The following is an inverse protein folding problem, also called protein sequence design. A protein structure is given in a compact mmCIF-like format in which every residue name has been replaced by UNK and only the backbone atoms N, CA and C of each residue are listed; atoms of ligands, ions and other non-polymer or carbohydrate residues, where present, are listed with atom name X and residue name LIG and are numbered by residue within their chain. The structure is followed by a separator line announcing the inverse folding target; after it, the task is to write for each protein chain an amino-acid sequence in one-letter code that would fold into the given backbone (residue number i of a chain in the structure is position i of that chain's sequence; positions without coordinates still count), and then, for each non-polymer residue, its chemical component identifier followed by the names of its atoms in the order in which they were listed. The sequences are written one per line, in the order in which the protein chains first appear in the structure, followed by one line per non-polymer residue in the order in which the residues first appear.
data_IF_766687029151
#
_entry.id   IF_766687029151
#
_cell.length_a   1.000
_cell.length_b   1.000
_cell.length_c   1.000
_cell.angle_alpha   90.00
_cell.angle_beta   90.00
_cell.angle_gamma   90.00
#
_symmetry.space_group_name_H-M   'P 1'
#
loop_
_entity.id
_entity.type
_entity.pdbx_description
1 polymer ?
#
# COMPACT_ATOMS: atom_id res chain seq x y z
N UNK A 1 -6.74 13.87 22.85
CA UNK A 1 -6.45 13.06 22.18
C UNK A 1 -4.83 13.11 22.15
N UNK A 2 -4.06 11.90 22.82
CA UNK A 2 -2.71 11.96 22.64
C UNK A 2 -1.76 11.76 21.41
N UNK A 3 -1.37 12.59 20.86
CA UNK A 3 -0.46 12.76 19.43
C UNK A 3 0.69 11.39 19.62
N UNK A 4 0.62 10.98 19.25
CA UNK A 4 1.36 9.64 19.23
C UNK A 4 2.01 9.54 16.94
N UNK A 5 3.55 10.35 17.38
CA UNK A 5 4.11 10.76 16.23
C UNK A 5 4.41 8.66 15.08
N UNK A 6 4.38 8.47 14.24
CA UNK A 6 4.20 7.35 13.95
C UNK A 6 5.29 7.21 12.86
N UNK A 7 6.05 6.34 12.29
CA UNK A 7 7.19 5.57 11.49
C UNK A 7 7.12 4.39 10.98
N UNK A 8 6.61 3.69 9.90
CA UNK A 8 6.76 2.93 9.03
C UNK A 8 8.41 2.25 8.59
N UNK A 9 9.35 1.92 9.35
CA UNK A 9 10.47 1.56 8.76
C UNK A 9 10.36 0.19 8.81
N UNK A 10 10.88 -0.69 7.43
CA UNK A 10 11.13 -2.16 7.52
C UNK A 10 12.63 -1.76 6.84
N UNK A 11 13.87 -2.18 7.84
CA UNK A 11 15.37 -1.96 6.89
C UNK A 11 15.74 -0.40 6.56
N UNK A 12 16.54 -0.34 6.86
CA UNK A 12 17.51 0.82 7.27
C UNK A 12 18.06 1.68 5.43
N UNK A 13 17.06 1.63 4.68
CA UNK A 13 17.35 2.07 3.32
C UNK A 13 16.92 3.58 2.61
N UNK A 14 15.85 4.48 3.87
CA UNK A 14 15.61 5.51 4.02
C UNK A 14 16.42 6.18 4.81
N UNK A 15 17.31 7.64 4.34
CA UNK A 15 17.56 8.09 5.23
C UNK A 15 17.37 8.12 6.58
N UNK A 16 18.07 8.29 7.94
CA UNK A 16 17.23 8.32 9.22
C UNK A 16 16.13 9.57 9.58
N UNK A 17 15.34 9.85 9.40
CA UNK A 17 14.51 10.92 9.68
C UNK A 17 13.73 9.97 10.93
N UNK A 18 14.13 10.99 11.70
CA UNK A 18 13.77 11.11 13.15
C UNK A 18 13.32 12.33 13.60
N UNK A 19 11.81 11.73 14.02
CA UNK A 19 11.06 12.99 14.64
C UNK A 19 11.00 12.75 16.58
N UNK A 20 10.73 13.72 17.16
CA UNK A 20 10.60 14.22 18.36
C UNK A 20 9.52 12.88 18.97
N UNK A 21 9.59 11.87 19.56
CA UNK A 21 8.22 11.04 20.21
C UNK A 21 7.67 10.15 18.96
N UNK A 22 8.80 9.95 17.77
CA UNK A 22 8.33 8.94 16.99
C UNK A 22 8.76 7.42 17.46
N UNK A 23 7.14 6.63 17.38
CA UNK A 23 7.25 5.40 17.58
C UNK A 23 7.65 4.46 16.00
N UNK A 24 7.61 2.96 16.15
CA UNK A 24 8.07 2.69 15.33
C UNK A 24 6.51 1.36 14.88
N UNK A 25 6.34 0.96 13.58
CA UNK A 25 4.74 0.74 13.00
C UNK A 25 4.94 -0.24 12.36
N UNK A 26 4.22 -1.44 12.31
CA UNK A 26 3.73 -2.47 11.66
C UNK A 26 2.28 -2.68 11.20
N UNK A 27 1.96 -2.97 10.40
CA UNK A 27 1.23 -3.20 9.44
C UNK A 27 0.45 -4.78 10.23
N UNK A 28 -0.70 -5.34 10.62
CA UNK A 28 -0.74 -6.65 10.97
C UNK A 28 -1.90 -7.37 9.82
N UNK A 29 -1.20 -8.17 8.67
CA UNK A 29 -2.10 -8.45 7.53
C UNK A 29 -2.54 -10.28 7.87
N UNK A 30 -3.86 -10.73 6.96
CA UNK A 30 -4.05 -11.96 7.52
C UNK A 30 -3.28 -13.12 6.07
N UNK A 31 -3.10 -13.61 6.31
CA UNK A 31 -2.58 -14.82 5.50
C UNK A 31 -3.75 -15.04 3.92
N UNK A 32 -4.71 -14.80 4.10
CA UNK A 32 -5.61 -15.64 3.47
C UNK A 32 -6.74 -13.80 2.70
N UNK A 33 -6.18 -13.22 1.72
CA UNK A 33 -6.75 -12.26 1.11
C UNK A 33 -8.37 -11.83 0.86
N UNK A 34 -8.20 -11.08 1.34
CA UNK A 34 -9.82 -10.83 1.83
C UNK A 34 -10.84 -11.10 2.95
N UNK A 35 -9.67 -11.62 3.65
CA UNK A 35 -10.17 -11.80 5.51
C UNK A 35 -10.05 -10.58 5.94
N UNK A 36 -11.02 -10.24 6.77
CA UNK A 36 -11.07 -9.09 7.72
C UNK A 36 -10.67 -9.46 9.57
N UNK A 37 -10.17 -8.48 10.52
CA UNK A 37 -10.18 -9.07 11.57
C UNK A 37 -11.56 -9.11 12.38
N UNK A 38 -11.94 -10.08 12.92
CA UNK A 38 -12.98 -10.06 13.44
C UNK A 38 -12.80 -10.12 14.93
N UNK A 39 -11.60 -10.05 16.27
CA UNK A 39 -10.86 -10.08 17.58
C UNK A 39 -9.51 -10.22 17.31
N UNK A 40 -9.24 -9.07 18.64
CA UNK A 40 -7.49 -8.94 18.58
C UNK A 40 -7.55 -9.38 19.47
N UNK A 41 -6.43 -9.87 20.00
CA UNK A 41 -6.09 -10.35 21.34
C UNK A 41 -4.95 -9.38 21.94
N UNK A 42 -5.02 -8.19 22.47
CA UNK A 42 -3.71 -7.44 22.76
C UNK A 42 -3.31 -8.02 23.36
N UNK A 43 -3.78 -8.69 24.81
CA UNK A 43 -2.89 -9.59 25.48
C UNK A 43 -2.13 -10.52 25.47
N UNK A 44 -2.14 -10.68 23.75
CA UNK A 44 -0.79 -11.84 23.18
C UNK A 44 0.94 -10.80 23.36
N UNK A 45 0.47 -9.39 23.18
CA UNK A 45 1.62 -8.91 23.26
C UNK A 45 1.84 -7.89 24.32
N UNK A 46 1.11 -8.48 25.44
CA UNK A 46 1.62 -7.28 26.92
C UNK A 46 2.75 -7.37 27.41
N UNK A 47 3.81 -8.44 27.19
CA UNK A 47 4.89 -8.86 27.87
C UNK A 47 6.10 -7.69 26.46
N UNK A 48 5.51 -6.94 25.61
CA UNK A 48 6.15 -6.32 24.77
C UNK A 48 6.21 -5.21 25.44
N UNK A 49 7.04 -4.32 26.05
CA UNK A 49 7.07 -2.82 26.29
C UNK A 49 7.00 -1.64 25.68
N UNK A 50 5.75 -0.92 25.91
CA UNK A 50 5.36 0.09 24.97
C UNK A 50 4.48 -0.34 23.68
N UNK A 51 3.95 -1.67 23.70
CA UNK A 51 3.35 -2.08 22.07
C UNK A 51 2.22 -1.58 22.42
N UNK A 52 1.83 -1.36 21.33
CA UNK A 52 0.06 -1.34 21.47
C UNK A 52 -0.69 -1.52 20.16
N UNK A 53 -1.79 -2.05 20.21
CA UNK A 53 -2.57 -2.00 18.99
C UNK A 53 -3.23 -1.13 18.32
N UNK A 54 -3.47 -1.14 16.86
CA UNK A 54 -4.80 0.19 16.08
C UNK A 54 -4.95 -0.72 15.24
N UNK A 55 -6.48 -0.43 15.46
CA UNK A 55 -7.44 -1.28 14.69
C UNK A 55 -8.79 -0.57 14.92
N UNK A 56 -9.11 -0.09 13.20
CA UNK A 56 -9.99 0.84 12.75
C UNK A 56 -10.21 0.24 11.51
N UNK A 57 -11.83 -0.03 11.36
CA UNK A 57 -12.19 -0.08 9.82
C UNK A 57 -11.32 -1.14 8.85
N UNK A 58 -11.11 -1.97 9.52
CA UNK A 58 -10.58 -3.26 8.36
C UNK A 58 -8.88 -2.69 8.56
N UNK A 59 -8.47 -1.80 8.72
CA UNK A 59 -6.94 -1.48 9.27
C UNK A 59 -6.18 -2.02 10.32
N UNK A 60 -5.49 -3.01 10.49
CA UNK A 60 -4.40 -3.26 11.73
C UNK A 60 -3.27 -3.43 12.02
N UNK A 61 -2.90 -2.97 13.17
CA UNK A 61 -1.32 -2.80 13.28
C UNK A 61 -1.04 -2.75 14.24
N UNK A 62 0.48 -2.47 14.34
CA UNK A 62 0.95 -2.15 16.09
C UNK A 62 2.05 -0.97 16.35
N UNK A 63 2.40 -0.56 17.06
CA UNK A 63 2.97 0.46 17.34
C UNK A 63 3.50 0.12 18.09
N UNK A 64 5.10 0.46 18.61
CA UNK A 64 6.19 0.27 19.76
C UNK A 64 7.27 1.22 19.73
N UNK A 65 7.99 1.74 20.88
CA UNK A 65 9.16 2.70 20.73
C UNK A 65 10.33 2.51 20.25
N UNK A 66 10.56 1.03 19.91
CA UNK A 66 11.91 0.56 19.05
C UNK A 66 11.32 -0.01 17.67
N UNK A 67 11.94 -0.21 16.58
CA UNK A 67 11.91 -0.99 15.51
C UNK A 67 11.36 -2.61 15.91
N UNK A 68 12.64 -3.24 16.91
CA UNK A 68 12.40 -4.52 16.72
C UNK A 68 11.00 -4.72 17.41
N UNK A 69 10.90 -4.38 18.61
CA UNK A 69 9.44 -4.48 19.50
C UNK A 69 8.26 -4.08 18.60
N UNK A 70 8.03 -3.24 17.87
CA UNK A 70 7.18 -3.56 16.81
C UNK A 70 7.23 -4.73 16.05
N UNK A 71 8.47 -5.43 15.41
CA UNK A 71 8.16 -6.22 14.79
C UNK A 71 7.68 -7.51 15.20
N UNK A 72 8.27 -7.73 16.59
CA UNK A 72 7.68 -8.80 17.15
C UNK A 72 6.42 -8.97 17.67
N UNK A 73 5.67 -7.29 18.21
CA UNK A 73 4.61 -7.62 18.58
C UNK A 73 3.77 -8.11 17.45
N UNK A 74 4.04 -7.37 16.26
CA UNK A 74 3.36 -7.80 14.74
C UNK A 74 2.87 -9.18 14.43
N UNK A 75 4.48 -10.14 14.95
CA UNK A 75 4.61 -11.27 14.69
C UNK A 75 3.30 -12.09 15.54
N UNK A 76 3.47 -11.45 16.94
CA UNK A 76 3.31 -12.27 17.83
C UNK A 76 1.59 -11.77 18.47
N UNK A 77 1.07 -10.88 17.67
CA UNK A 77 -0.51 -10.51 17.82
C UNK A 77 -1.33 -11.88 17.23
N UNK A 78 -1.88 -12.30 18.64
CA UNK A 78 -2.92 -12.96 17.86
C UNK A 78 -4.10 -12.51 17.68
N UNK A 79 -4.59 -12.94 16.14
CA UNK A 79 -5.78 -12.22 15.59
C UNK A 79 -6.82 -13.19 15.22
N UNK A 80 -8.29 -13.15 15.16
CA UNK A 80 -8.94 -14.15 14.40
C UNK A 80 -9.30 -13.48 13.50
N UNK A 81 -9.15 -14.18 12.30
CA UNK A 81 -9.41 -13.45 11.03
C UNK A 81 -10.78 -14.04 10.83
N UNK A 82 -11.69 -13.50 9.68
CA UNK A 82 -13.36 -13.64 9.05
C UNK A 82 -12.49 -15.44 8.13
N UNK A 83 -13.41 -16.19 8.00
CA UNK A 83 -13.50 -17.01 6.63
C UNK A 83 -13.57 -16.16 5.62
N UNK A 84 -12.69 -16.45 4.68
CA UNK A 84 -12.77 -15.69 3.02
C UNK A 84 -12.54 -16.71 2.55
N UNK A 85 -13.50 -17.12 1.58
CA UNK A 85 -13.16 -17.73 0.85
C UNK A 85 -11.91 -17.07 -0.47
N UNK A 86 -11.00 -18.25 -1.19
CA UNK A 86 -9.80 -17.99 -1.77
C UNK A 86 -10.23 -16.81 -2.89
N UNK A 87 -9.63 -15.86 -3.15
CA UNK A 87 -9.91 -14.53 -3.76
C UNK A 87 -9.61 -14.61 -5.51
N UNK A 88 -8.90 -15.64 -5.35
CA UNK A 88 -8.55 -15.60 -6.58
C UNK A 88 -8.25 -17.29 -7.26
N UNK A 89 -8.36 -17.32 -8.37
CA UNK A 89 -8.79 -18.65 -9.27
C UNK A 89 -7.29 -19.69 -9.41
N UNK A 90 -7.41 -20.90 -10.02
CA UNK A 90 -6.24 -21.20 -9.87
C UNK A 90 -5.48 -20.99 -11.05
N UNK A 91 -4.09 -20.62 -11.43
CA UNK A 91 -3.30 -20.27 -12.40
C UNK A 91 -3.63 -21.02 -14.20
N UNK A 92 -4.09 -22.33 -14.06
CA UNK A 92 -4.48 -22.32 -15.44
C UNK A 92 -5.68 -21.90 -15.73
N UNK A 93 -6.43 -20.94 -15.25
CA UNK A 93 -7.99 -20.33 -15.29
C UNK A 93 -7.89 -18.88 -14.97
N UNK A 94 -6.57 -18.30 -14.59
CA UNK A 94 -6.20 -16.75 -14.64
C UNK A 94 -6.59 -15.72 -15.36
N UNK A 95 -5.99 -16.16 -16.72
CA UNK A 95 -6.31 -15.15 -17.80
C UNK A 95 -7.55 -15.18 -18.44
N UNK A 96 -7.99 -16.45 -18.21
CA UNK A 96 -9.97 -16.12 -18.73
C UNK A 96 -10.34 -15.51 -17.35
N UNK A 97 -10.34 -15.59 -16.16
CA UNK A 97 -10.77 -14.75 -15.30
C UNK A 97 -10.72 -13.64 -15.37
N UNK A 98 -9.44 -13.21 -15.67
CA UNK A 98 -9.05 -11.20 -15.68
C UNK A 98 -10.00 -10.80 -17.19
N UNK A 99 -9.88 -12.19 -18.28
CA UNK A 99 -10.65 -11.33 -19.70
C UNK A 99 -12.29 -11.05 -19.02
N UNK A 100 -12.62 -12.06 -18.42
CA UNK A 100 -14.22 -12.23 -18.16
C UNK A 100 -14.19 -10.95 -16.90
N UNK A 101 -13.43 -10.44 -16.29
CA UNK A 101 -13.68 -9.33 -14.99
C UNK A 101 -14.44 -8.26 -15.92
N UNK A 102 -15.20 -7.65 -15.07
CA UNK A 102 -16.07 -6.45 -15.65
C UNK A 102 -15.09 -5.02 -16.00
N UNK A 103 -15.21 -5.03 -17.04
CA UNK A 103 -13.72 -3.54 -17.23
C UNK A 103 -14.99 -2.33 -16.83
N UNK A 104 -14.09 -1.13 -16.22
CA UNK A 104 -13.99 -0.29 -16.41
C UNK A 104 -13.43 0.89 -17.48
N UNK A 105 -13.95 0.75 -18.67
CA UNK A 105 -13.72 1.00 -20.00
C UNK A 105 -13.40 2.72 -20.36
N UNK A 106 -12.25 3.10 -19.90
CA UNK A 106 -11.97 4.64 -20.47
C UNK A 106 -11.55 4.85 -21.67
N UNK A 107 -12.03 5.27 -22.50
CA UNK A 107 -11.40 5.87 -24.04
C UNK A 107 -10.61 6.66 -23.63
N UNK A 108 -9.64 6.78 -24.11
CA UNK A 108 -8.61 8.02 -24.74
C UNK A 108 -8.66 7.84 -26.07
N UNK A 109 -9.34 8.61 -26.82
CA UNK A 109 -9.51 8.85 -28.04
C UNK A 109 -8.60 8.30 -29.01
N UNK A 110 -8.75 7.05 -29.49
CA UNK A 110 -7.48 6.36 -30.15
C UNK A 110 -7.05 7.37 -31.33
N UNK A 111 -6.03 7.34 -31.66
CA UNK A 111 -5.06 7.90 -32.96
C UNK A 111 -5.86 7.38 -33.62
N UNK A 112 -6.76 7.32 -34.55
CA UNK A 112 -7.27 6.73 -36.00
C UNK A 112 -6.78 7.46 -36.77
N UNK A 113 -5.87 6.24 -37.66
CA UNK A 113 -5.23 6.78 -38.62
C UNK A 113 -5.81 6.06 -39.67
N UNK A 114 -6.75 6.63 -40.84
CA UNK A 114 -6.49 6.09 -42.32
C UNK A 114 -8.02 4.91 -41.99
N UNK A 115 -8.42 4.04 -42.83
CA UNK A 115 -9.51 3.04 -42.77
C UNK A 115 -8.75 1.48 -42.52
N UNK A 116 -8.66 1.21 -41.32
CA UNK A 116 -8.02 -0.31 -41.00
C UNK A 116 -8.41 -1.58 -41.49
N UNK A 117 -10.37 -1.43 -41.79
CA UNK A 117 -11.22 -2.36 -42.63
C UNK A 117 -10.68 -2.16 -43.90
N UNK A 118 -10.72 -0.99 -44.64
CA UNK A 118 -9.74 -1.46 -46.30
C UNK A 118 -9.30 -1.77 -46.42
N UNK A 119 -7.67 -1.30 -45.19
CA UNK A 119 -6.57 -2.01 -45.45
C UNK A 119 -6.58 -3.49 -45.49
N UNK A 120 -7.40 -4.23 -44.54
CA UNK A 120 -7.36 -5.59 -44.78
C UNK A 120 -8.04 -6.15 -45.50
N UNK A 121 -8.72 -5.89 -46.49
CA UNK A 121 -9.32 -5.98 -47.73
C UNK A 121 -8.41 -6.50 -48.71
N UNK A 122 -7.02 -5.36 -48.46
CA UNK A 122 -6.03 -5.39 -49.80
C UNK A 122 -4.96 -6.25 -49.59
N UNK A 123 -4.49 -6.74 -48.32
CA UNK A 123 -3.11 -7.40 -47.41
C UNK A 123 -3.23 -9.18 -48.41
N UNK A 124 -1.80 -9.37 -48.86
CA UNK A 124 -1.10 -10.55 -49.15
C UNK A 124 -1.74 -11.70 -47.84
N UNK A 125 -1.57 -11.44 -46.91
CA UNK A 125 -1.19 -12.46 -45.39
C UNK A 125 -1.88 -11.01 -44.50
N UNK A 126 -2.65 -11.87 -43.33
CA UNK A 126 -3.25 -11.44 -42.06
C UNK A 126 -2.51 -12.33 -41.31
N UNK A 127 -1.52 -11.81 -40.07
CA UNK A 127 -0.89 -13.06 -38.99
C UNK A 127 -1.86 -12.44 -37.15
N UNK A 128 -2.11 -13.26 -37.03
CA UNK A 128 -2.88 -12.95 -35.54
C UNK A 128 -2.96 -13.78 -34.75
N UNK A 129 -2.58 -13.39 -33.44
CA UNK A 129 -1.68 -13.81 -32.15
C UNK A 129 -1.88 -13.62 -31.14
N UNK A 130 -2.69 -14.25 -30.08
CA UNK A 130 -2.74 -13.86 -28.61
C UNK A 130 -1.47 -13.79 -27.97
N UNK A 131 -1.81 -12.48 -26.89
CA UNK A 131 -0.44 -12.74 -25.54
C UNK A 131 -1.21 -12.72 -24.24
N UNK A 132 -0.16 -13.00 -23.65
CA UNK A 132 -0.68 -13.01 -22.59
C UNK A 132 1.10 -12.49 -21.38
N UNK A 133 0.43 -11.76 -20.58
CA UNK A 133 2.02 -11.32 -19.88
C UNK A 133 1.71 -11.64 -18.23
N UNK A 134 2.82 -12.00 -17.87
CA UNK A 134 2.86 -12.12 -16.40
C UNK A 134 2.51 -11.16 -15.56
N UNK A 135 2.63 -11.84 -14.43
CA UNK A 135 2.31 -10.53 -13.06
C UNK A 135 3.89 -10.83 -12.58
N UNK A 136 4.42 -9.20 -12.80
CA UNK A 136 5.67 -9.12 -12.63
C UNK A 136 5.44 -8.10 -11.14
N UNK A 137 6.63 -8.57 -10.60
CA UNK A 137 7.17 -7.73 -9.65
C UNK A 137 7.88 -6.62 -9.71
N UNK A 138 8.07 -5.57 -9.10
CA UNK A 138 8.19 -4.34 -9.04
C UNK A 138 9.86 -4.66 -8.48
N UNK A 139 9.90 -5.40 -7.30
CA UNK A 139 11.28 -5.65 -7.65
C UNK A 139 12.40 -4.91 -6.62
N UNK A 140 12.39 -3.69 -5.91
CA UNK A 140 12.56 -2.52 -5.43
C UNK A 140 13.69 -3.73 -4.21
N UNK A 141 14.83 -2.27 -4.57
CA UNK A 141 16.05 -3.24 -3.32
C UNK A 141 15.49 -3.27 -2.38
N UNK A 142 14.57 -2.64 -1.54
CA UNK A 142 13.91 -2.67 -0.18
C UNK A 142 12.39 -2.52 -0.35
N UNK A 143 11.72 -2.44 1.24
CA UNK A 143 10.48 -2.51 1.03
C UNK A 143 10.08 -0.85 0.95
N UNK A 144 8.58 -0.63 0.94
CA UNK A 144 8.20 0.99 0.77
C UNK A 144 8.37 1.52 2.42
N UNK A 145 8.87 2.50 2.85
CA UNK A 145 8.92 3.39 4.05
C UNK A 145 8.49 4.70 4.27
N UNK A 146 8.05 5.12 5.38
CA UNK A 146 7.38 6.29 5.70
C UNK A 146 7.42 6.86 6.61
N UNK A 147 7.71 7.92 6.96
CA UNK A 147 7.66 8.60 8.56
C UNK A 147 6.51 9.53 8.32
N UNK A 148 5.19 9.14 9.08
CA UNK A 148 4.44 10.37 8.71
C UNK A 148 4.81 11.04 10.74
N UNK A 149 4.31 12.37 10.83
CA UNK A 149 4.41 13.71 11.96
C UNK A 149 3.10 13.99 11.58
N UNK A 150 1.83 13.42 12.29
CA UNK A 150 0.30 13.52 12.52
C UNK A 150 0.12 14.90 13.97
N UNK A 151 -0.55 15.84 13.36
CA UNK A 151 -0.62 17.17 14.65
C UNK A 151 -1.56 17.37 14.32
N UNK A 152 -2.51 18.36 15.38
CA UNK A 152 -4.04 19.07 15.38
C UNK A 152 -3.72 19.99 13.76
N UNK A 153 -2.77 20.59 13.62
CA UNK A 153 -2.19 21.75 12.47
C UNK A 153 -2.03 21.45 11.62
N UNK A 154 -0.60 20.64 11.34
CA UNK A 154 -0.51 19.73 10.35
C UNK A 154 -0.27 18.90 10.37
N UNK A 155 -0.15 18.14 8.64
CA UNK A 155 0.51 16.39 8.92
C UNK A 155 1.53 16.72 8.03
N UNK A 156 3.32 15.92 8.57
CA UNK A 156 4.25 16.49 7.51
C UNK A 156 4.57 14.68 7.52
N UNK A 157 5.00 14.16 5.83
CA UNK A 157 4.91 13.09 5.27
C UNK A 157 6.39 12.90 4.81
N UNK A 158 7.37 12.31 5.59
CA UNK A 158 8.70 11.82 4.54
C UNK A 158 8.35 10.43 3.72
N UNK A 159 8.10 10.21 2.62
CA UNK A 159 7.82 9.22 1.39
C UNK A 159 8.76 9.63 0.42
N UNK A 160 9.56 8.20 0.32
CA UNK A 160 10.00 7.22 -0.97
C UNK A 160 8.97 7.52 -2.54
N UNK A 161 7.78 7.68 -2.28
CA UNK A 161 6.56 7.85 -3.28
C UNK A 161 7.48 9.04 -4.67
N UNK A 162 7.30 8.34 -5.62
CA UNK A 162 7.64 9.28 -6.67
C UNK A 162 6.33 10.01 -7.31
N UNK A 163 5.67 10.03 -6.78
CA UNK A 163 4.33 11.25 -6.89
C UNK A 163 3.78 11.63 -5.07
N UNK A 164 4.90 12.80 -4.29
CA UNK A 164 4.84 12.94 -3.09
C UNK A 164 3.18 13.81 -3.17
N UNK A 165 2.73 14.47 -4.70
CA UNK A 165 1.57 15.24 -4.39
C UNK A 165 0.41 14.20 -4.16
N UNK A 166 0.41 13.37 -5.00
CA UNK A 166 -0.43 12.34 -5.25
C UNK A 166 -0.72 11.75 -3.60
N UNK A 167 0.51 11.40 -2.66
CA UNK A 167 0.53 11.12 -1.64
C UNK A 167 -0.46 12.19 -0.49
N UNK A 168 -0.05 13.55 -0.91
CA UNK A 168 -0.79 14.24 -0.13
C UNK A 168 -2.19 13.76 -0.39
N UNK A 169 -2.48 14.18 -1.39
CA UNK A 169 -3.93 14.04 -1.89
C UNK A 169 -4.80 12.79 -1.06
N UNK A 170 -4.02 11.58 -0.75
CA UNK A 170 -4.52 10.30 -0.23
C UNK A 170 -4.43 10.20 1.31
N UNK A 171 -3.53 11.23 1.58
CA UNK A 171 -3.18 11.06 2.89
C UNK A 171 -4.22 12.01 3.86
N UNK A 172 -5.12 13.43 3.03
CA UNK A 172 -5.70 13.80 3.57
C UNK A 172 -7.14 13.55 3.30
N UNK A 173 -7.09 12.40 2.27
CA UNK A 173 -8.54 11.73 1.98
C UNK A 173 -8.78 10.68 3.29
N UNK A 174 -7.58 10.11 3.41
CA UNK A 174 -7.81 8.95 4.41
C UNK A 174 -7.74 9.74 5.97
N UNK A 175 -7.73 10.87 6.12
CA UNK A 175 -7.63 11.68 7.72
C UNK A 175 -8.84 12.37 7.69
N UNK A 176 -9.37 12.38 6.62
CA UNK A 176 -10.66 13.55 6.80
C UNK A 176 -9.78 15.10 6.94
N UNK A 177 -8.86 15.69 6.51
CA UNK A 177 -8.22 16.81 6.36
C UNK A 177 -8.65 17.46 5.26
N UNK A 178 -8.15 18.77 5.01
CA UNK A 178 -7.56 19.89 3.67
C UNK A 178 -6.45 19.25 3.49
N UNK A 179 -5.97 19.18 2.03
CA UNK A 179 -4.81 18.46 1.41
C UNK A 179 -4.00 19.77 2.19
N UNK A 180 -4.47 21.15 2.01
CA UNK A 180 -3.45 22.21 2.65
C UNK A 180 -2.74 21.99 4.38
N UNK A 181 -3.49 21.27 4.49
CA UNK A 181 -2.49 20.74 6.12
C UNK A 181 -1.98 19.51 5.67
N UNK A 182 -1.36 19.04 4.60
CA UNK A 182 -0.57 17.66 4.50
C UNK A 182 0.48 18.13 3.37
N UNK A 183 1.76 18.11 4.23
CA UNK A 183 3.27 18.23 3.50
C UNK A 183 3.80 16.73 3.56
N UNK A 184 3.61 16.67 2.06
CA UNK A 184 4.13 15.22 1.71
C UNK A 184 5.69 15.97 0.96
N UNK A 185 6.73 15.23 1.74
CA UNK A 185 7.77 15.68 1.16
C UNK A 185 8.18 14.38 0.90
N UNK A 186 9.23 14.23 -0.79
CA UNK A 186 9.82 13.08 -1.21
C UNK A 186 11.54 13.11 -0.59
N UNK A 187 11.68 11.79 -0.62
CA UNK A 187 12.83 11.67 0.28
C UNK A 187 13.76 10.21 -0.21
N UNK A 188 14.76 10.27 -0.42
CA UNK A 188 15.78 8.66 -0.80
C UNK A 188 15.37 7.59 -0.64
N UNK A 189 14.43 6.80 -0.81
CA UNK A 189 14.14 5.25 -0.70
C UNK A 189 14.81 4.34 -1.38
N UNK A 190 14.46 2.77 -1.32
CA UNK A 190 14.90 1.90 -2.28
C UNK A 190 14.50 1.55 -3.31
N UNK A 191 14.22 2.71 -4.40
CA UNK A 191 13.84 2.41 -5.42
C UNK A 191 11.96 2.18 -5.18
N UNK A 192 11.26 2.52 -6.15
CA UNK A 192 9.87 2.19 -6.85
C UNK A 192 9.33 1.83 -7.47
N UNK A 193 9.87 1.75 -8.88
CA UNK A 193 9.61 1.47 -10.44
C UNK A 193 8.03 1.12 -10.88
N UNK A 194 7.25 2.10 -9.82
CA UNK A 194 6.22 2.16 -10.04
C UNK A 194 4.98 1.63 -8.78
N UNK A 195 5.58 0.75 -7.69
CA UNK A 195 5.29 0.20 -6.07
C UNK A 195 4.72 1.13 -5.45
N UNK A 196 6.02 2.06 -5.23
CA UNK A 196 5.64 2.86 -4.00
C UNK A 196 4.97 4.33 -4.00
N UNK A 197 4.30 4.56 -5.34
CA UNK A 197 3.44 5.60 -6.00
C UNK A 197 2.23 4.96 -5.39
N UNK A 198 1.54 3.60 -5.33
CA UNK A 198 0.32 3.45 -4.39
C UNK A 198 -0.15 4.06 -3.41
N UNK A 199 0.81 4.67 -2.71
CA UNK A 199 1.03 5.50 -1.29
C UNK A 199 0.32 4.30 -0.19
N UNK A 200 0.35 3.22 -0.25
CA UNK A 200 -0.01 2.22 1.00
C UNK A 200 0.79 2.70 2.37
N UNK A 201 2.36 2.92 2.06
CA UNK A 201 3.47 2.87 3.38
C UNK A 201 3.01 4.37 3.91
N UNK A 202 2.85 5.32 3.26
CA UNK A 202 2.12 6.76 3.45
C UNK A 202 0.58 6.74 4.40
N UNK A 203 -0.16 5.87 3.62
CA UNK A 203 -1.57 5.58 4.34
C UNK A 203 -1.49 5.08 5.54
N UNK A 204 -0.60 3.86 5.36
CA UNK A 204 -0.41 3.22 7.00
C UNK A 204 0.38 4.03 7.93
N UNK A 205 1.19 4.93 8.02
CA UNK A 205 2.08 5.53 8.30
C UNK A 205 1.35 7.02 9.26
N UNK A 206 0.60 7.14 8.55
CA UNK A 206 -0.74 8.26 9.11
C UNK A 206 -1.79 7.29 9.32
N UNK A 207 -2.09 6.80 9.77
CA UNK A 207 -3.37 5.76 10.43
C UNK A 207 -2.79 5.18 11.51
N UNK A 208 -1.56 4.46 11.71
CA UNK A 208 -1.04 4.45 12.69
C UNK A 208 -1.14 5.60 13.56
#
# INVERSE_FOLDING_TARGET
MKILRRAFLRGSISQPIKVPGMVHGRMVRPNVAGAVPVKVYESSIKEIPGAKVVWNQGFLGVVADTEWDAIKASRQLKVEWSDAQPPFPDQATLYHHIRSAPIRKREFGGKTAGDVDAAFKGVARVIEAEYEWPFQSHASMGPACTVADVNDDQVTVWTGSQKPHSTREGVATILGVPAEKVHAMWVPGPGSYGRNDAGDAAVDAALL
#
